data_IF_000790305186
#
_entry.id   IF_000790305186
#
_cell.length_a   1.000
_cell.length_b   1.000
_cell.length_c   1.000
_cell.angle_alpha   90.00
_cell.angle_beta   90.00
_cell.angle_gamma   90.00
#
_symmetry.space_group_name_H-M   'P 1'
#
loop_
_entity.id
_entity.type
_entity.pdbx_description
1 polymer ?
#
# COMPACT_ATOMS: atom_id res chain seq x y z
N UNK A 1 8.76 -21.04 -17.95
CA UNK A 1 8.15 -20.41 -16.92
C UNK A 1 6.47 -20.66 -16.66
N UNK A 2 5.83 -21.75 -17.32
CA UNK A 2 4.64 -21.89 -17.85
C UNK A 2 3.79 -22.67 -16.49
N UNK A 3 4.20 -23.21 -15.17
CA UNK A 3 3.62 -23.71 -14.44
C UNK A 3 2.67 -23.33 -13.28
N UNK A 4 2.00 -21.91 -13.32
CA UNK A 4 1.71 -21.27 -12.51
C UNK A 4 0.17 -20.53 -13.43
N UNK A 5 -0.61 -20.39 -13.07
CA UNK A 5 -1.89 -19.72 -13.40
C UNK A 5 -2.42 -19.03 -12.24
N UNK A 6 -2.98 -17.76 -12.68
CA UNK A 6 -3.65 -16.93 -11.99
C UNK A 6 -5.14 -17.04 -11.69
N UNK A 7 -5.63 -17.58 -10.54
CA UNK A 7 -7.36 -18.09 -10.46
C UNK A 7 -7.92 -16.48 -10.00
N UNK A 8 -8.69 -16.17 -10.52
CA UNK A 8 -9.86 -15.15 -9.93
C UNK A 8 -11.27 -15.87 -10.64
N UNK A 9 -11.69 -16.81 -10.17
CA UNK A 9 -12.95 -17.36 -10.01
C UNK A 9 -12.96 -17.22 -8.60
N UNK A 10 -14.29 -16.76 -8.55
CA UNK A 10 -15.28 -17.04 -7.07
C UNK A 10 -14.71 -18.20 -6.04
N UNK A 11 -14.85 -19.20 -6.88
CA UNK A 11 -14.96 -20.33 -6.01
C UNK A 11 -13.17 -20.67 -5.40
N UNK A 12 -12.46 -20.01 -6.37
CA UNK A 12 -10.90 -20.27 -5.63
C UNK A 12 -10.60 -19.16 -4.46
N UNK A 13 -11.25 -18.08 -4.22
CA UNK A 13 -11.45 -17.31 -2.94
C UNK A 13 -11.13 -18.06 -1.74
N UNK A 14 -9.69 -17.51 -1.27
CA UNK A 14 -9.47 -18.43 0.65
C UNK A 14 -9.54 -16.93 1.32
N UNK A 15 -10.56 -16.96 2.27
CA UNK A 15 -10.35 -16.01 3.36
C UNK A 15 -9.94 -16.54 4.44
N UNK A 16 -9.45 -15.23 5.14
CA UNK A 16 -8.93 -15.77 6.69
C UNK A 16 -9.72 -14.57 7.50
N UNK A 17 -9.90 -14.77 8.67
CA UNK A 17 -10.23 -14.20 9.54
C UNK A 17 -9.84 -12.76 10.10
N UNK A 18 -10.29 -11.81 9.89
CA UNK A 18 -9.25 -10.63 10.54
C UNK A 18 -9.08 -10.47 11.72
N UNK A 19 -7.85 -9.48 11.88
CA UNK A 19 -7.46 -9.10 13.57
C UNK A 19 -8.30 -8.05 13.56
N UNK A 20 -8.86 -8.43 14.83
CA UNK A 20 -9.74 -7.97 15.34
C UNK A 20 -9.22 -6.86 16.55
N UNK A 21 -7.77 -7.04 16.82
CA UNK A 21 -7.06 -6.42 17.54
C UNK A 21 -5.96 -5.58 17.11
N UNK A 22 -5.87 -4.28 17.08
CA UNK A 22 -4.86 -3.62 16.18
C UNK A 22 -3.30 -3.71 16.73
N UNK A 23 -3.11 -4.42 17.56
CA UNK A 23 -1.77 -4.61 17.94
C UNK A 23 -1.59 -6.41 17.45
N UNK A 24 -2.62 -7.18 17.45
CA UNK A 24 -2.37 -8.09 16.67
C UNK A 24 -2.31 -8.03 14.87
N UNK A 25 -2.87 -7.37 14.32
CA UNK A 25 -2.80 -6.65 12.79
C UNK A 25 -1.65 -6.04 12.96
N UNK A 26 -1.60 -5.24 13.40
CA UNK A 26 0.06 -4.51 13.53
C UNK A 26 1.24 -5.74 13.74
N UNK A 27 1.48 -6.62 14.52
CA UNK A 27 2.67 -7.67 14.94
C UNK A 27 2.08 -8.37 13.44
N UNK A 28 0.92 -8.85 12.64
CA UNK A 28 1.07 -9.40 11.13
C UNK A 28 1.28 -8.79 10.11
N UNK A 29 1.15 -7.53 9.88
CA UNK A 29 1.97 -6.55 8.90
C UNK A 29 3.40 -6.60 9.20
N UNK A 30 4.22 -6.71 10.38
CA UNK A 30 5.25 -6.50 10.71
C UNK A 30 5.57 -8.02 9.98
N UNK A 31 5.29 -9.13 10.70
CA UNK A 31 5.32 -9.76 9.98
C UNK A 31 5.80 -10.35 8.43
N UNK A 32 4.54 -9.83 7.98
CA UNK A 32 4.18 -9.41 6.66
C UNK A 32 5.91 -9.00 5.69
N UNK A 33 6.39 -8.07 6.73
CA UNK A 33 7.24 -6.98 5.85
C UNK A 33 8.64 -7.76 6.01
N UNK A 34 9.05 -9.09 7.03
CA UNK A 34 9.89 -9.85 6.94
C UNK A 34 10.33 -10.50 5.93
N UNK A 35 9.29 -11.19 4.89
CA UNK A 35 9.61 -11.87 3.99
C UNK A 35 10.27 -11.18 2.69
N UNK A 36 9.89 -9.68 2.69
CA UNK A 36 10.77 -9.12 1.92
C UNK A 36 12.33 -9.07 2.11
N UNK A 37 12.77 -9.22 2.87
CA UNK A 37 14.62 -9.87 2.87
C UNK A 37 15.03 -10.65 2.48
N UNK A 38 13.89 -11.56 1.82
CA UNK A 38 14.28 -12.44 0.58
C UNK A 38 14.22 -12.13 -0.50
N UNK A 39 13.73 -11.08 -0.97
CA UNK A 39 13.22 -10.59 -2.40
C UNK A 39 14.35 -10.00 -3.09
N UNK A 40 14.45 -10.39 -4.49
CA UNK A 40 15.99 -9.58 -4.98
C UNK A 40 16.15 -8.33 -5.01
N UNK A 41 17.49 -7.64 -4.86
CA UNK A 41 17.63 -6.58 -4.65
C UNK A 41 16.70 -5.41 -5.83
N UNK A 42 16.94 -5.41 -6.91
CA UNK A 42 15.70 -4.73 -8.10
C UNK A 42 14.44 -4.60 -7.23
N UNK A 43 14.01 -5.87 -6.73
CA UNK A 43 12.10 -6.15 -6.19
C UNK A 43 12.05 -5.19 -4.94
N UNK A 44 13.20 -5.39 -3.79
CA UNK A 44 13.08 -4.54 -2.78
C UNK A 44 13.76 -3.07 -3.22
N UNK A 45 14.55 -2.85 -4.20
CA UNK A 45 14.17 -1.19 -4.09
C UNK A 45 13.30 -1.05 -5.13
N UNK A 46 13.14 -1.60 -5.61
CA UNK A 46 11.64 -1.04 -6.74
C UNK A 46 10.14 -0.71 -5.55
N UNK A 47 9.63 -1.51 -4.61
CA UNK A 47 8.98 -1.16 -3.53
C UNK A 47 9.26 -0.17 -2.78
N UNK A 48 10.69 0.11 -2.14
CA UNK A 48 11.48 1.47 -1.40
C UNK A 48 10.86 2.14 -2.11
N UNK A 49 11.44 2.47 -3.56
CA UNK A 49 11.00 3.40 -4.30
C UNK A 49 9.52 3.68 -4.37
N UNK A 50 8.93 3.07 -4.29
CA UNK A 50 7.17 3.25 -4.81
C UNK A 50 6.61 3.88 -3.41
N UNK A 51 7.12 3.26 -1.90
CA UNK A 51 6.67 3.68 -0.93
C UNK A 51 7.27 5.65 -0.81
N UNK A 52 8.69 5.68 -0.84
CA UNK A 52 9.13 6.76 -0.66
C UNK A 52 8.51 8.54 -1.62
N UNK A 53 8.21 7.64 -3.56
CA UNK A 53 7.53 8.93 -4.40
C UNK A 53 6.25 8.84 -3.90
N UNK A 54 5.24 7.96 -3.22
CA UNK A 54 4.10 8.12 -2.55
C UNK A 54 4.06 9.27 -1.52
N UNK A 55 5.16 8.80 -0.58
CA UNK A 55 5.39 9.87 0.64
C UNK A 55 5.95 11.31 -0.17
N UNK A 56 6.86 10.96 -0.81
CA UNK A 56 7.05 12.55 -1.58
C UNK A 56 5.70 13.46 -1.92
N UNK A 57 5.54 12.65 -2.73
CA UNK A 57 4.45 13.44 -3.77
C UNK A 57 3.32 13.94 -3.09
N UNK A 58 2.84 13.46 -1.65
CA UNK A 58 1.60 13.86 -1.05
C UNK A 58 2.07 14.77 0.06
N UNK A 59 3.59 14.68 0.54
CA UNK A 59 4.11 15.85 1.17
C UNK A 59 4.29 16.94 0.52
N UNK A 60 4.56 17.11 -0.70
CA UNK A 60 4.71 18.21 -1.63
C UNK A 60 3.63 18.75 -1.88
N UNK A 61 3.01 18.13 -2.02
CA UNK A 61 1.60 18.19 -2.78
C UNK A 61 0.31 19.02 -1.13
N UNK A 62 0.76 18.83 -0.28
CA UNK A 62 -0.18 19.36 0.75
C UNK A 62 0.88 20.68 0.97
N UNK A 63 2.24 20.41 0.74
CA UNK A 63 3.23 22.02 1.17
C UNK A 63 2.69 23.12 -0.07
N UNK A 64 2.61 22.48 -1.26
CA UNK A 64 2.27 23.67 -2.31
C UNK A 64 1.17 23.99 -2.38
N UNK A 65 0.00 23.35 -1.87
CA UNK A 65 -1.13 23.55 -2.04
C UNK A 65 -0.91 24.63 -0.44
N UNK A 66 -0.63 24.42 0.16
CA UNK A 66 -0.88 25.24 1.42
C UNK A 66 -0.41 26.43 1.32
N UNK A 67 0.74 26.80 0.42
CA UNK A 67 1.44 28.10 0.29
C UNK A 67 0.42 28.88 -0.95
N UNK A 68 -0.38 27.89 -1.44
CA UNK A 68 -1.37 28.30 -2.60
C UNK A 68 -0.50 28.64 -3.91
N UNK A 69 0.66 27.44 -3.90
CA UNK A 69 1.59 27.82 -4.95
C UNK A 69 1.38 27.32 -6.35
N UNK A 70 0.61 28.09 -7.23
CA UNK A 70 0.25 27.81 -9.07
C UNK A 70 -0.81 25.83 -8.23
N UNK A 71 -1.86 26.80 -7.46
CA UNK A 71 -2.53 25.91 -7.21
C UNK A 71 -3.63 25.27 -8.47
N UNK A 72 -4.01 26.52 -9.33
CA UNK A 72 -4.63 25.66 -10.40
C UNK A 72 -3.68 24.71 -11.61
N UNK A 73 -2.46 24.57 -11.30
CA UNK A 73 -1.97 23.25 -11.90
C UNK A 73 -1.92 22.64 -10.87
N UNK A 74 -1.05 22.85 -9.38
CA UNK A 74 -0.86 22.03 -8.49
C UNK A 74 -2.27 20.82 -8.49
N UNK A 75 -3.11 21.25 -8.55
CA UNK A 75 -4.27 20.61 -7.77
C UNK A 75 -5.24 19.74 -8.83
N UNK A 76 -5.33 20.21 -10.38
CA UNK A 76 -5.07 19.19 -11.91
C UNK A 76 -4.17 18.05 -11.16
N UNK A 77 -2.90 18.55 -11.40
CA UNK A 77 -2.49 17.24 -10.99
C UNK A 77 -2.23 16.20 -10.14
N UNK A 78 -2.37 16.67 -9.13
CA UNK A 78 -3.26 15.43 -7.88
C UNK A 78 -4.43 15.16 -8.04
N UNK A 79 -5.48 15.29 -8.55
CA UNK A 79 -6.58 15.00 -9.11
C UNK A 79 -6.61 13.87 -9.65
N UNK A 80 -5.68 14.02 -11.20
CA UNK A 80 -5.42 13.50 -11.64
C UNK A 80 -4.96 12.14 -11.65
N UNK A 81 -3.77 12.59 -11.03
CA UNK A 81 -3.21 10.94 -10.60
C UNK A 81 -3.77 10.03 -9.61
N UNK A 82 -4.37 11.02 -8.56
CA UNK A 82 -5.72 10.02 -7.88
C UNK A 82 -6.66 9.40 -8.71
N UNK A 83 -7.17 9.67 -9.50
CA UNK A 83 -8.18 9.33 -10.57
C UNK A 83 -7.61 8.04 -11.51
N UNK A 84 -6.11 8.24 -11.29
CA UNK A 84 -5.40 7.19 -12.51
C UNK A 84 -5.17 5.87 -11.64
N UNK A 85 -4.79 6.50 -10.76
CA UNK A 85 -4.10 5.42 -9.33
C UNK A 85 -5.73 4.91 -8.52
N UNK A 86 -6.22 4.90 -9.03
CA UNK A 86 -7.99 4.79 -8.31
C UNK A 86 -8.78 3.97 -9.36
N UNK A 87 -8.25 4.45 -10.62
CA UNK A 87 -9.21 2.93 -11.67
C UNK A 87 -8.11 1.88 -12.26
N UNK A 88 -6.82 1.91 -11.48
CA UNK A 88 -6.06 1.00 -11.81
C UNK A 88 -6.10 0.42 -10.55
N UNK A 89 -6.02 0.82 -9.34
CA UNK A 89 -6.56 0.13 -8.35
C UNK A 89 -8.02 -0.47 -8.64
N UNK A 90 -8.97 0.23 -8.74
CA UNK A 90 -10.24 -0.79 -8.74
C UNK A 90 -10.20 -1.67 -10.09
N UNK A 91 -9.48 -1.46 -11.29
CA UNK A 91 -9.56 -3.06 -11.90
C UNK A 91 -9.06 -4.31 -11.50
N UNK A 92 -8.12 -3.91 -10.35
CA UNK A 92 -7.55 -5.27 -9.25
C UNK A 92 -8.77 -5.56 -8.44
N UNK A 93 -8.98 -5.01 -7.98
CA UNK A 93 -10.34 -5.26 -6.66
C UNK A 93 -11.81 -5.74 -7.19
N UNK A 94 -12.10 -5.19 -8.55
CA UNK A 94 -13.02 -5.36 -9.10
C UNK A 94 -12.71 -7.44 -9.41
N UNK A 95 -11.01 -7.88 -9.52
CA UNK A 95 -11.03 -9.13 -10.31
C UNK A 95 -10.71 -9.83 -9.01
N UNK A 96 -10.91 -9.06 -7.63
CA UNK A 96 -10.69 -9.82 -6.39
C UNK A 96 -12.11 -10.08 -5.37
N UNK A 97 -13.31 -9.43 -6.35
CA UNK A 97 -14.63 -9.19 -5.94
C UNK A 97 -14.73 -8.20 -4.60
N UNK A 98 -13.44 -7.62 -3.98
CA UNK A 98 -13.34 -6.39 -3.00
C UNK A 98 -13.51 -5.05 -3.31
N UNK A 99 -15.08 -4.93 -3.96
CA UNK A 99 -15.40 -3.74 -4.38
C UNK A 99 -15.80 -2.46 -3.19
N UNK A 100 -15.47 -2.56 -2.10
CA UNK A 100 -15.71 -1.76 -0.95
C UNK A 100 -14.50 -1.14 -0.71
N UNK A 101 -13.44 -2.09 -0.99
CA UNK A 101 -11.97 -1.30 -0.70
C UNK A 101 -11.62 -0.22 -2.27
N UNK A 102 -12.43 -0.35 -2.80
CA UNK A 102 -12.27 0.97 -4.24
C UNK A 102 -12.93 2.06 -3.20
N UNK A 103 -14.03 2.34 -2.78
CA UNK A 103 -14.78 3.67 -2.13
C UNK A 103 -13.38 4.40 -1.13
N UNK A 104 -13.09 3.61 -0.54
CA UNK A 104 -11.73 3.82 1.06
C UNK A 104 -10.32 4.53 -0.10
N UNK A 105 -10.03 4.20 -1.55
CA UNK A 105 -8.47 4.13 -1.80
C UNK A 105 -8.20 5.21 -1.45
N UNK A 106 -8.38 6.50 -1.39
CA UNK A 106 -7.55 7.48 -1.31
C UNK A 106 -7.28 7.35 0.67
N UNK A 107 -8.46 7.76 1.59
CA UNK A 107 -8.19 6.56 2.46
C UNK A 107 -6.89 5.85 2.78
N UNK A 108 -7.27 5.04 2.31
CA UNK A 108 -6.33 3.55 2.14
C UNK A 108 -4.49 3.66 2.01
N UNK A 109 -4.43 4.59 1.11
CA UNK A 109 -3.44 5.34 0.56
C UNK A 109 -2.24 5.55 1.33
N UNK A 110 -3.02 6.82 2.09
CA UNK A 110 -2.29 7.51 2.93
C UNK A 110 -2.28 6.16 4.25
N UNK A 111 -3.26 5.36 4.99
CA UNK A 111 -3.10 4.50 5.98
C UNK A 111 -2.02 3.73 5.49
N UNK A 112 -1.81 2.94 4.59
CA UNK A 112 -1.00 2.44 3.73
C UNK A 112 0.28 2.83 4.00
N UNK A 113 0.66 4.39 3.62
CA UNK A 113 1.97 4.86 3.88
C UNK A 113 1.97 4.82 5.07
N UNK A 114 1.72 5.52 6.07
CA UNK A 114 1.91 5.95 7.45
C UNK A 114 2.28 4.25 7.86
N UNK A 115 1.45 3.71 7.64
CA UNK A 115 1.61 1.69 8.15
C UNK A 115 3.00 1.41 7.68
N UNK A 116 2.96 1.20 6.77
CA UNK A 116 4.59 0.93 6.26
C UNK A 116 5.86 1.25 6.80
N UNK A 117 5.73 2.93 6.93
CA UNK A 117 6.63 3.45 7.39
C UNK A 117 6.70 3.15 9.09
N UNK A 118 5.46 2.95 9.89
CA UNK A 118 5.83 2.67 10.90
C UNK A 118 6.30 1.19 11.45
N UNK A 119 6.01 0.50 10.39
CA UNK A 119 6.49 -1.00 10.32
C UNK A 119 7.81 -1.36 10.31
N UNK A 120 7.88 -0.23 9.15
CA UNK A 120 9.81 -0.52 8.67
C UNK A 120 11.07 0.30 9.69
N UNK A 121 10.22 1.55 10.61
CA UNK A 121 10.64 2.09 11.68
C UNK A 121 11.02 0.95 12.53
N UNK A 122 9.79 0.28 12.91
CA UNK A 122 9.82 -0.96 14.34
C UNK A 122 10.34 -1.83 13.90
N UNK A 123 10.53 -2.43 12.49
CA UNK A 123 11.56 -3.19 12.66
C UNK A 123 12.76 -3.15 12.47
N UNK A 124 13.42 -1.77 12.34
CA UNK A 124 15.22 -1.63 12.33
C UNK A 124 14.94 -1.46 13.82
N UNK A 125 14.68 -1.30 14.60
CA UNK A 125 14.76 -1.11 15.87
C UNK A 125 14.33 -2.48 16.98
N UNK A 126 13.65 -2.87 16.35
CA UNK A 126 12.72 -4.70 17.32
C UNK A 126 12.82 -5.22 15.69
N UNK A 127 13.31 -6.74 16.11
CA UNK A 127 13.43 -7.65 14.88
C UNK A 127 11.47 -8.44 15.32
N UNK A 128 10.54 -8.68 14.32
CA UNK A 128 9.90 -9.80 14.30
C UNK A 128 10.26 -10.79 15.24
N UNK A 129 9.14 -11.52 16.55
CA UNK A 129 9.69 -12.58 16.83
C UNK A 129 9.33 -14.03 16.38
N UNK A 130 10.33 -14.58 15.98
CA UNK A 130 10.25 -15.66 15.23
C UNK A 130 8.39 -16.23 15.58
N UNK A 131 8.32 -17.38 15.30
CA UNK A 131 6.74 -18.57 15.26
C UNK A 131 7.05 -19.06 17.01
N UNK A 132 6.18 -18.91 17.39
CA UNK A 132 6.41 -19.85 18.64
C UNK A 132 5.36 -20.58 18.37
#
# INVERSE_FOLDING_TARGET
KENTAIAFESESFTYSPPKTKFKDWFNQKRRHVSTASFYKLFDKFQLGLFFLTNLIFILSSITLLSVQYQWIIVLPVVMLRYVLTWVTFGYGANKLDEKDVVYWYPVLEIILIFTQISVFITNLFSKPVHWK
#
